data_IF_078565820988
#
_entry.id   IF_078565820988
#
_cell.length_a   1.000
_cell.length_b   1.000
_cell.length_c   1.000
_cell.angle_alpha   90.00
_cell.angle_beta   90.00
_cell.angle_gamma   90.00
#
_symmetry.space_group_name_H-M   'P 1'
#
loop_
_entity.id
_entity.type
_entity.pdbx_description
1 polymer ?
#
# COMPACT_ATOMS: atom_id res chain seq x y z
N UNK A 1 56.09 -19.42 12.67
CA UNK A 1 54.97 -20.15 13.29
C UNK A 1 54.25 -20.07 14.77
N UNK A 2 52.82 -19.27 14.35
CA UNK A 2 52.59 -18.92 15.91
C UNK A 2 50.65 -19.71 15.63
N UNK A 3 50.40 -20.36 16.14
CA UNK A 3 49.08 -21.13 16.08
C UNK A 3 48.36 -19.95 17.17
N UNK A 4 46.58 -19.96 17.20
CA UNK A 4 46.06 -19.78 18.34
C UNK A 4 45.61 -21.22 19.41
N UNK A 5 45.54 -21.65 20.11
CA UNK A 5 44.79 -22.06 20.97
C UNK A 5 42.89 -21.98 20.86
N UNK A 6 42.83 -22.98 20.76
CA UNK A 6 41.27 -23.45 20.82
C UNK A 6 41.07 -23.87 22.10
N UNK A 7 40.35 -22.89 23.32
CA UNK A 7 39.89 -23.06 24.54
C UNK A 7 39.17 -22.22 25.36
N UNK A 8 37.74 -23.04 25.23
CA UNK A 8 36.29 -22.76 25.74
C UNK A 8 36.39 -22.06 26.95
N UNK A 9 36.14 -21.16 26.80
CA UNK A 9 34.39 -20.41 27.76
C UNK A 9 33.54 -19.91 27.16
N UNK A 10 31.71 -20.81 26.84
CA UNK A 10 31.50 -20.74 28.25
C UNK A 10 30.42 -19.84 28.82
N UNK A 11 28.76 -20.14 28.61
CA UNK A 11 27.73 -19.54 28.92
C UNK A 11 27.16 -18.32 28.60
N UNK A 12 26.59 -18.72 27.55
CA UNK A 12 24.89 -17.99 27.51
C UNK A 12 24.23 -18.95 26.34
N UNK A 13 24.14 -20.23 25.97
CA UNK A 13 22.67 -21.38 25.78
C UNK A 13 22.14 -21.76 26.63
N UNK A 14 21.10 -21.44 27.59
CA UNK A 14 19.88 -22.20 27.69
C UNK A 14 18.73 -21.23 28.78
N UNK A 15 17.70 -21.35 28.10
CA UNK A 15 16.50 -20.88 28.56
C UNK A 15 16.50 -19.71 27.41
N UNK A 16 15.44 -20.40 26.48
CA UNK A 16 14.26 -20.38 26.29
C UNK A 16 13.61 -21.44 25.66
N UNK A 17 13.76 -22.50 25.80
CA UNK A 17 13.04 -23.98 25.16
C UNK A 17 11.92 -24.01 25.67
N UNK A 18 10.83 -23.76 25.25
CA UNK A 18 9.43 -24.11 26.41
C UNK A 18 8.45 -22.71 26.15
N UNK A 19 8.09 -22.02 24.58
CA UNK A 19 6.63 -22.06 24.60
C UNK A 19 6.46 -22.11 22.93
N UNK A 20 6.67 -22.92 22.44
CA UNK A 20 6.49 -23.88 21.13
C UNK A 20 4.99 -24.22 21.34
N UNK A 21 3.60 -23.98 21.52
CA UNK A 21 2.51 -24.66 21.55
C UNK A 21 1.19 -23.94 22.25
N UNK A 22 1.31 -22.17 21.95
CA UNK A 22 -0.12 -21.89 22.12
C UNK A 22 0.04 -20.20 22.05
N UNK A 23 -0.24 -19.98 21.07
CA UNK A 23 -1.02 -18.58 20.50
C UNK A 23 -1.67 -19.00 19.18
N UNK A 24 -2.20 -19.98 19.13
CA UNK A 24 -2.98 -19.86 17.52
C UNK A 24 -4.41 -19.69 18.13
N UNK A 25 -4.88 -18.62 18.26
CA UNK A 25 -6.17 -18.03 18.64
C UNK A 25 -5.95 -17.11 20.02
N UNK A 26 -6.35 -15.74 19.79
CA UNK A 26 -7.24 -14.74 20.69
C UNK A 26 -6.90 -13.52 19.48
N UNK A 27 -7.14 -12.52 19.43
CA UNK A 27 -8.37 -11.91 19.86
C UNK A 27 -8.73 -10.51 19.06
N UNK A 28 -9.53 -10.51 18.51
CA UNK A 28 -10.68 -9.02 17.89
C UNK A 28 -10.71 -7.86 18.46
N UNK A 29 -9.90 -8.18 20.29
CA UNK A 29 -10.12 -7.03 20.67
C UNK A 29 -9.38 -5.86 21.16
N UNK A 30 -8.45 -5.60 20.69
CA UNK A 30 -7.36 -4.86 21.16
C UNK A 30 -7.34 -3.06 20.88
N UNK A 31 -8.57 -3.19 20.07
CA UNK A 31 -8.62 -1.62 19.36
C UNK A 31 -9.73 -0.51 20.04
N UNK A 32 -9.82 -0.92 21.52
CA UNK A 32 -11.24 -0.07 21.84
C UNK A 32 -10.46 0.79 22.99
N UNK A 33 -9.56 0.44 23.74
CA UNK A 33 -8.93 1.00 25.25
C UNK A 33 -8.08 2.12 24.89
N UNK A 34 -7.17 1.80 24.37
CA UNK A 34 -5.81 3.26 23.41
C UNK A 34 -6.69 4.15 22.93
N UNK A 35 -7.78 3.93 22.48
CA UNK A 35 -8.38 5.34 21.85
C UNK A 35 -9.47 6.33 22.81
N UNK A 36 -9.91 5.66 24.04
CA UNK A 36 -10.93 6.26 24.57
C UNK A 36 -10.51 7.18 25.21
N UNK A 37 -8.56 7.22 25.32
CA UNK A 37 -7.95 7.97 26.95
C UNK A 37 -7.29 8.77 26.22
N UNK A 38 -7.31 9.35 24.34
CA UNK A 38 -6.61 10.28 23.67
C UNK A 38 -7.83 11.19 23.25
N UNK A 39 -8.99 10.49 23.13
CA UNK A 39 -10.41 11.52 22.64
C UNK A 39 -11.19 11.81 23.74
N UNK A 40 -10.83 12.46 24.79
CA UNK A 40 -11.34 13.83 26.04
C UNK A 40 -12.55 14.21 24.88
N UNK A 41 -14.21 13.84 24.93
CA UNK A 41 -15.00 14.02 24.64
C UNK A 41 -15.62 13.41 23.23
N UNK A 42 -16.73 12.32 23.20
CA UNK A 42 -17.86 12.11 22.99
C UNK A 42 -17.93 12.26 20.73
N UNK A 43 -17.04 11.44 20.45
CA UNK A 43 -17.14 10.89 19.22
C UNK A 43 -16.88 9.73 19.46
N UNK A 44 -18.26 8.95 19.16
CA UNK A 44 -18.22 7.23 18.70
C UNK A 44 -18.42 7.85 17.33
N UNK A 45 -17.27 6.64 16.11
CA UNK A 45 -17.53 6.68 14.90
C UNK A 45 -18.42 5.08 14.81
N UNK A 46 -19.70 5.45 14.56
CA UNK A 46 -20.54 4.74 14.39
C UNK A 46 -20.70 3.95 12.67
N UNK A 47 -19.07 4.22 12.03
CA UNK A 47 -19.29 3.80 10.77
C UNK A 47 -19.07 2.16 10.94
N UNK A 48 -19.22 1.43 9.28
CA UNK A 48 -19.31 0.50 9.33
C UNK A 48 -17.82 -0.21 9.15
N UNK A 49 -17.97 -1.46 9.95
CA UNK A 49 -16.60 -2.52 10.40
C UNK A 49 -16.08 -3.06 9.10
N UNK A 50 -15.62 -3.01 8.26
CA UNK A 50 -15.15 -3.31 7.13
C UNK A 50 -13.93 -4.31 7.03
N UNK A 51 -14.32 -5.96 7.06
CA UNK A 51 -13.07 -6.50 7.37
C UNK A 51 -12.13 -6.61 6.40
N UNK A 52 -10.67 -6.64 6.40
CA UNK A 52 -9.34 -6.88 5.78
C UNK A 52 -9.97 -7.60 4.61
N UNK A 53 -11.03 -8.68 4.75
CA UNK A 53 -11.66 -9.98 3.86
C UNK A 53 -12.93 -9.07 2.72
N UNK A 54 -13.12 -8.44 2.87
CA UNK A 54 -14.04 -7.69 2.22
C UNK A 54 -13.37 -6.82 1.14
N UNK A 55 -12.01 -6.35 1.59
CA UNK A 55 -11.08 -5.68 0.79
C UNK A 55 -10.63 -6.88 -0.76
N UNK A 56 -10.66 -8.28 -0.38
CA UNK A 56 -10.52 -9.08 -1.25
C UNK A 56 -11.26 -9.03 -2.61
N UNK A 57 -12.47 -8.16 -2.20
CA UNK A 57 -13.23 -7.65 -3.79
C UNK A 57 -12.94 -6.24 -4.45
N UNK A 58 -12.03 -6.70 -4.52
CA UNK A 58 -10.85 -5.29 -5.23
C UNK A 58 -11.64 -5.15 -6.92
N UNK A 59 -12.16 -5.89 -7.57
CA UNK A 59 -12.31 -6.40 -9.06
C UNK A 59 -13.72 -5.76 -9.18
N UNK A 60 -13.83 -4.44 -10.15
CA UNK A 60 -15.23 -3.91 -10.37
C UNK A 60 -15.20 -4.24 -11.85
N UNK A 61 -16.26 -4.25 -12.16
CA UNK A 61 -16.79 -4.72 -13.50
C UNK A 61 -18.00 -3.85 -14.05
N UNK A 62 -18.37 -4.00 -15.47
CA UNK A 62 -19.48 -3.68 -16.26
C UNK A 62 -19.64 -4.60 -17.40
N UNK A 63 -20.31 -5.59 -17.06
CA UNK A 63 -20.00 -7.28 -17.89
C UNK A 63 -20.79 -6.83 -19.32
N UNK A 64 -21.97 -6.30 -18.73
CA UNK A 64 -22.55 -5.71 -20.28
C UNK A 64 -22.48 -4.31 -20.73
N UNK A 65 -20.92 -4.03 -21.10
CA UNK A 65 -19.98 -2.83 -21.23
C UNK A 65 -18.99 -3.07 -21.40
N UNK A 66 -18.57 -2.97 -23.01
CA UNK A 66 -17.27 -2.70 -23.40
C UNK A 66 -17.08 -1.26 -23.41
N UNK A 67 -15.09 -1.58 -23.32
CA UNK A 67 -14.74 0.12 -23.16
C UNK A 67 -15.03 0.62 -25.15
N UNK A 68 -15.08 2.00 -25.16
CA UNK A 68 -15.38 2.90 -26.76
C UNK A 68 -13.89 2.56 -26.75
N UNK A 69 -13.98 2.45 -28.59
CA UNK A 69 -12.82 2.96 -28.89
C UNK A 69 -13.25 4.52 -29.07
N UNK A 70 -11.54 5.16 -28.33
CA UNK A 70 -11.70 6.52 -28.27
C UNK A 70 -10.71 6.98 -29.50
N UNK A 71 -10.62 7.96 -29.80
CA UNK A 71 -9.81 9.01 -30.85
C UNK A 71 -8.89 9.65 -29.80
N UNK A 72 -7.73 10.48 -30.27
CA UNK A 72 -6.49 10.69 -29.48
C UNK A 72 -7.07 11.88 -28.62
N UNK A 73 -7.94 12.47 -28.86
CA UNK A 73 -8.69 13.69 -28.26
C UNK A 73 -9.78 13.42 -26.92
N UNK A 74 -10.48 12.37 -27.55
CA UNK A 74 -11.19 11.73 -26.10
C UNK A 74 -10.73 11.08 -25.41
N UNK A 75 -9.38 10.97 -25.56
CA UNK A 75 -8.29 9.89 -24.83
C UNK A 75 -7.65 10.72 -23.70
N UNK A 76 -7.63 12.16 -24.42
CA UNK A 76 -6.76 13.31 -23.32
C UNK A 76 -8.51 13.79 -22.61
N UNK A 77 -9.13 13.61 -23.13
CA UNK A 77 -10.34 14.61 -22.48
C UNK A 77 -10.61 13.36 -21.34
N UNK A 78 -10.32 12.35 -21.58
CA UNK A 78 -10.53 11.15 -20.40
C UNK A 78 -9.49 11.34 -19.36
N UNK A 79 -8.54 11.40 -19.72
CA UNK A 79 -7.44 11.53 -18.98
C UNK A 79 -7.62 12.38 -17.32
N UNK A 80 -8.08 13.95 -18.12
CA UNK A 80 -8.22 15.01 -17.45
C UNK A 80 -9.64 14.60 -16.73
N UNK A 81 -10.79 14.21 -17.24
CA UNK A 81 -11.86 14.33 -16.29
C UNK A 81 -11.77 12.59 -14.85
N UNK A 82 -10.67 11.76 -15.50
CA UNK A 82 -10.22 10.99 -14.21
C UNK A 82 -9.69 11.90 -13.46
N UNK A 83 -8.29 13.00 -13.39
CA UNK A 83 -7.91 13.29 -12.81
C UNK A 83 -8.71 14.24 -11.32
N UNK A 84 -9.44 15.11 -12.38
CA UNK A 84 -10.27 15.53 -11.34
C UNK A 84 -11.43 15.12 -11.07
N UNK A 85 -11.49 13.84 -11.46
CA UNK A 85 -12.87 12.76 -10.33
C UNK A 85 -11.80 12.42 -9.42
N UNK A 86 -10.66 11.73 -9.47
CA UNK A 86 -9.64 11.59 -8.23
C UNK A 86 -9.48 12.62 -7.11
N UNK A 87 -9.25 13.88 -7.91
CA UNK A 87 -9.28 14.90 -6.87
C UNK A 87 -10.43 14.98 -6.34
N UNK A 88 -11.39 15.43 -6.98
CA UNK A 88 -12.58 15.40 -6.19
C UNK A 88 -13.34 14.24 -4.64
N UNK A 89 -12.50 13.28 -5.02
CA UNK A 89 -12.25 12.00 -4.03
C UNK A 89 -11.49 12.31 -2.92
N UNK A 90 -10.84 13.24 -3.18
CA UNK A 90 -9.63 13.62 -2.29
C UNK A 90 -8.62 12.62 -1.89
N UNK A 91 -8.25 12.40 -3.90
CA UNK A 91 -6.95 12.15 -3.94
C UNK A 91 -6.15 12.76 -4.24
N UNK A 92 -5.00 12.63 -4.22
CA UNK A 92 -3.59 12.95 -4.76
C UNK A 92 -3.34 13.44 -6.06
N UNK A 93 -2.21 13.36 -6.65
CA UNK A 93 -1.79 13.36 -7.76
C UNK A 93 -2.37 12.40 -8.45
N UNK A 94 -2.72 11.74 -9.40
CA UNK A 94 -2.69 11.29 -10.51
C UNK A 94 -2.51 10.91 -11.55
N UNK A 95 -1.63 9.95 -12.10
CA UNK A 95 -1.08 9.63 -13.50
C UNK A 95 -0.88 8.38 -13.78
N UNK A 96 -0.74 8.01 -14.81
CA UNK A 96 -1.35 6.58 -15.68
C UNK A 96 0.27 6.39 -16.70
N UNK A 97 -0.20 4.66 -16.78
CA UNK A 97 1.14 3.99 -17.05
C UNK A 97 0.92 2.81 -17.98
N UNK A 98 0.97 2.27 -18.75
CA UNK A 98 0.94 0.99 -19.19
C UNK A 98 1.39 -0.45 -18.24
N UNK A 99 0.39 -1.11 -18.54
CA UNK A 99 0.81 -2.50 -17.52
C UNK A 99 1.19 -3.44 -18.30
N UNK A 100 3.29 -2.94 -18.03
CA UNK A 100 3.72 -3.80 -18.56
C UNK A 100 4.57 -4.31 -17.22
N UNK A 101 5.49 -5.58 -17.53
CA UNK A 101 6.81 -5.78 -16.60
C UNK A 101 7.47 -4.83 -16.44
N UNK A 102 7.90 -4.71 -15.01
CA UNK A 102 9.08 -3.55 -14.21
C UNK A 102 10.25 -3.86 -14.87
N UNK A 103 11.37 -2.76 -15.06
CA UNK A 103 12.65 -3.16 -15.71
C UNK A 103 13.49 -3.70 -14.25
N UNK A 104 12.69 -2.97 -13.21
CA UNK A 104 13.06 -3.44 -11.82
C UNK A 104 13.31 -5.20 -11.47
N UNK A 105 12.35 -6.00 -11.81
CA UNK A 105 11.95 -7.15 -11.69
C UNK A 105 13.30 -7.84 -11.46
N UNK A 106 14.20 -8.24 -11.95
CA UNK A 106 15.17 -8.64 -11.91
C UNK A 106 16.16 -8.30 -10.39
N UNK A 107 15.82 -7.26 -9.89
CA UNK A 107 16.62 -6.45 -8.97
C UNK A 107 15.69 -7.26 -7.79
N UNK A 108 14.67 -6.94 -7.79
CA UNK A 108 12.97 -7.40 -6.88
C UNK A 108 13.54 -8.83 -6.34
N UNK A 109 14.07 -9.83 -7.77
CA UNK A 109 14.32 -11.13 -7.41
C UNK A 109 15.59 -11.45 -6.72
N UNK A 110 16.39 -10.85 -7.02
CA UNK A 110 18.14 -10.69 -6.30
C UNK A 110 17.58 -10.14 -5.19
N UNK A 111 17.06 -8.96 -4.65
CA UNK A 111 16.29 -8.75 -2.99
C UNK A 111 15.83 -9.99 -2.06
N UNK A 112 14.64 -10.73 -3.05
CA UNK A 112 14.50 -11.35 -2.16
C UNK A 112 14.90 -13.02 -2.10
N UNK A 113 15.96 -13.32 -2.89
CA UNK A 113 17.05 -14.60 -3.22
C UNK A 113 18.16 -14.37 -1.94
N UNK A 114 18.74 -12.93 -1.63
CA UNK A 114 19.41 -12.41 -0.92
C UNK A 114 18.88 -12.23 0.47
N UNK A 115 17.33 -12.81 1.03
CA UNK A 115 16.86 -12.57 2.19
C UNK A 115 16.81 -11.26 2.51
N UNK A 116 16.70 -10.29 1.68
CA UNK A 116 16.12 -8.71 2.46
C UNK A 116 14.86 -8.44 2.71
N UNK A 117 14.14 -9.11 2.16
CA UNK A 117 12.53 -8.89 2.75
C UNK A 117 12.27 -9.38 4.55
N UNK A 118 13.13 -9.43 5.33
CA UNK A 118 12.97 -9.57 6.71
C UNK A 118 11.55 -10.81 6.94
N UNK A 119 10.90 -10.49 7.73
CA UNK A 119 9.67 -10.90 7.64
C UNK A 119 8.41 -10.94 6.77
N UNK A 120 8.86 -10.39 5.72
CA UNK A 120 7.97 -10.23 4.96
C UNK A 120 7.59 -11.51 4.11
N UNK A 121 7.62 -12.60 4.23
CA UNK A 121 7.04 -14.07 3.52
C UNK A 121 6.04 -13.46 2.83
N UNK A 122 5.53 -12.84 2.31
CA UNK A 122 4.47 -12.66 1.54
C UNK A 122 5.29 -12.44 0.11
N UNK A 123 6.27 -11.61 0.01
CA UNK A 123 7.03 -11.44 -0.64
C UNK A 123 7.80 -12.36 -1.66
N UNK A 124 8.18 -13.41 -0.81
CA UNK A 124 8.45 -14.66 -1.46
C UNK A 124 7.72 -15.23 -1.70
N UNK A 125 6.44 -15.61 -1.66
CA UNK A 125 5.25 -16.20 -2.23
C UNK A 125 5.26 -16.40 -3.94
N UNK A 126 5.40 -17.56 -4.26
CA UNK A 126 5.56 -17.78 -5.61
C UNK A 126 4.60 -16.83 -6.67
N UNK A 127 3.58 -17.07 -6.03
CA UNK A 127 1.76 -16.48 -6.86
C UNK A 127 2.16 -14.70 -6.24
N UNK A 128 2.51 -14.35 -5.55
CA UNK A 128 2.78 -12.97 -5.34
C UNK A 128 3.90 -12.40 -6.76
N UNK A 129 5.25 -12.95 -6.83
CA UNK A 129 6.31 -13.21 -7.83
C UNK A 129 6.08 -13.09 -8.82
N UNK A 130 4.76 -13.96 -9.35
CA UNK A 130 4.88 -14.14 -10.62
C UNK A 130 3.89 -13.15 -11.20
N UNK A 131 2.75 -12.43 -10.25
CA UNK A 131 1.97 -11.46 -10.39
C UNK A 131 2.99 -10.01 -10.15
N UNK A 132 3.76 -9.68 -9.64
CA UNK A 132 4.48 -8.86 -9.99
C UNK A 132 5.55 -8.85 -10.99
N UNK A 133 5.94 -10.28 -11.86
CA UNK A 133 6.21 -9.64 -13.05
C UNK A 133 5.48 -9.47 -14.13
N UNK A 134 4.02 -10.36 -13.80
CA UNK A 134 3.33 -10.33 -15.07
C UNK A 134 1.94 -9.39 -14.23
N UNK A 135 1.16 -8.38 -14.42
CA UNK A 135 -0.02 -8.04 -14.36
C UNK A 135 -1.47 -8.72 -15.12
N UNK A 136 -0.99 -9.59 -16.23
CA UNK A 136 -2.21 -10.34 -16.68
C UNK A 136 -2.77 -11.17 -15.38
N UNK A 137 -1.60 -11.63 -14.84
CA UNK A 137 -2.16 -12.71 -13.98
C UNK A 137 -3.00 -11.87 -12.39
N UNK A 138 -2.98 -10.25 -12.45
CA UNK A 138 -4.01 -9.75 -11.12
C UNK A 138 -4.92 -9.31 -12.28
N UNK A 139 -5.42 -9.02 -13.17
CA UNK A 139 -6.34 -8.40 -14.09
C UNK A 139 -6.36 -8.81 -15.68
N UNK A 140 -6.28 -10.34 -15.86
CA UNK A 140 -6.60 -10.71 -17.22
C UNK A 140 -6.88 -9.44 -18.31
N UNK A 141 -6.33 -9.43 -19.09
CA UNK A 141 -6.31 -8.21 -20.64
C UNK A 141 -6.27 -6.96 -19.93
N UNK A 142 -5.85 -6.83 -19.08
CA UNK A 142 -5.13 -5.05 -17.92
C UNK A 142 -4.10 -4.39 -19.51
N UNK A 143 -4.46 -3.47 -19.35
CA UNK A 143 -3.61 -2.53 -20.53
C UNK A 143 -3.28 -1.39 -20.10
N UNK A 144 -3.63 -0.67 -18.86
CA UNK A 144 -3.06 0.59 -18.11
C UNK A 144 -3.09 0.51 -16.81
N UNK A 145 -2.91 0.94 -16.08
CA UNK A 145 -2.31 1.36 -14.51
C UNK A 145 -2.73 3.13 -14.17
N UNK A 146 -3.88 3.28 -13.51
CA UNK A 146 -4.14 4.36 -12.90
C UNK A 146 -3.28 4.31 -11.27
N UNK A 147 -2.22 5.27 -11.13
CA UNK A 147 -1.39 5.71 -10.20
C UNK A 147 -2.41 6.84 -9.25
N UNK A 148 -2.32 6.49 -8.12
CA UNK A 148 -2.71 7.89 -7.14
C UNK A 148 -1.94 7.67 -5.98
N UNK A 149 -2.30 9.29 -5.21
CA UNK A 149 -1.38 9.31 -3.93
C UNK A 149 -1.99 9.72 -3.23
N UNK A 150 -1.88 9.55 -1.81
CA UNK A 150 -2.94 9.64 -0.36
C UNK A 150 -1.92 10.30 0.47
N UNK A 151 -2.13 11.78 0.57
CA UNK A 151 -1.87 12.32 1.43
C UNK A 151 -2.21 12.29 2.99
N UNK A 152 -1.08 11.76 4.12
CA UNK A 152 -1.18 11.74 5.64
C UNK A 152 -0.34 12.58 6.23
N UNK A 153 -0.70 13.98 5.76
CA UNK A 153 0.20 15.42 6.48
C UNK A 153 -1.04 15.58 7.98
N UNK A 154 -0.72 16.12 9.13
CA UNK A 154 -1.90 16.52 10.03
C UNK A 154 -2.50 17.56 9.90
N UNK A 155 -1.36 18.54 8.43
CA UNK A 155 -1.99 20.26 8.84
C UNK A 155 -1.42 20.98 9.56
N UNK A 156 -1.92 22.42 9.98
CA UNK A 156 -1.72 23.20 10.39
C UNK A 156 -0.80 22.81 12.26
N UNK A 157 -1.68 21.50 12.84
CA UNK A 157 -1.14 20.85 13.90
C UNK A 157 0.54 20.37 13.54
N UNK A 158 0.92 20.11 12.38
CA UNK A 158 2.03 19.64 11.99
C UNK A 158 2.53 18.38 12.98
N UNK A 159 3.46 17.49 12.87
CA UNK A 159 4.08 16.68 13.27
C UNK A 159 4.20 16.57 14.87
N UNK A 160 4.11 16.74 16.40
CA UNK A 160 4.09 17.07 17.43
C UNK A 160 5.48 16.44 17.87
N UNK A 161 5.98 17.52 18.17
CA UNK A 161 7.61 17.67 18.47
C UNK A 161 7.96 16.86 19.76
N UNK A 162 8.70 15.45 18.71
CA UNK A 162 9.01 14.77 19.74
C UNK A 162 9.91 15.18 20.70
N UNK A 163 9.51 15.47 21.68
CA UNK A 163 10.13 15.44 23.16
C UNK A 163 9.92 14.02 24.19
N UNK A 164 11.53 13.92 23.73
CA UNK A 164 11.66 12.81 23.98
C UNK A 164 11.92 12.47 25.64
N UNK A 165 10.75 11.90 25.71
CA UNK A 165 10.20 11.68 27.06
C UNK A 165 10.84 9.93 27.45
N UNK A 166 11.63 9.61 28.49
CA UNK A 166 12.18 8.11 28.61
C UNK A 166 11.24 7.13 28.71
N UNK A 167 9.76 7.63 28.48
CA UNK A 167 8.75 6.64 28.78
C UNK A 167 8.24 6.16 27.42
N UNK A 168 8.41 7.49 26.95
CA UNK A 168 7.59 7.48 25.45
C UNK A 168 8.08 6.98 24.04
N UNK A 169 7.34 6.24 23.00
CA UNK A 169 8.40 6.16 21.81
C UNK A 169 7.56 7.18 20.86
N UNK A 170 7.78 7.93 19.76
CA UNK A 170 7.22 8.06 18.63
C UNK A 170 6.46 6.93 17.62
N UNK A 171 5.64 7.55 17.20
CA UNK A 171 5.18 6.21 16.08
C UNK A 171 5.56 6.72 14.79
N UNK A 172 5.38 6.29 13.77
CA UNK A 172 5.89 7.11 11.80
C UNK A 172 4.44 7.42 11.79
N UNK A 173 4.56 8.49 10.85
CA UNK A 173 3.18 9.47 11.02
C UNK A 173 2.50 8.22 9.49
N UNK A 174 2.62 7.68 9.40
CA UNK A 174 1.88 6.70 8.19
C UNK A 174 0.89 6.00 9.17
N UNK A 175 1.30 5.88 10.29
CA UNK A 175 0.44 5.25 11.19
C UNK A 175 -0.72 5.74 12.06
N UNK A 176 -0.94 7.32 11.86
CA UNK A 176 -1.56 7.76 12.53
C UNK A 176 -3.03 7.77 12.10
N UNK A 177 -3.93 8.16 13.28
CA UNK A 177 -5.37 8.55 12.38
C UNK A 177 -5.78 7.06 11.96
N UNK A 178 -6.93 6.91 11.24
CA UNK A 178 -7.67 5.60 11.07
C UNK A 178 -7.02 4.74 9.78
N UNK A 179 -6.98 3.63 9.67
CA UNK A 179 -6.12 2.60 9.03
C UNK A 179 -6.17 3.45 7.23
N UNK A 180 -5.39 3.81 6.66
CA UNK A 180 -5.38 4.54 5.44
C UNK A 180 -5.86 3.22 4.13
N UNK A 181 -5.87 1.89 4.66
CA UNK A 181 -6.23 0.89 3.71
C UNK A 181 -7.90 1.30 3.72
N UNK A 182 -8.62 1.56 4.54
CA UNK A 182 -9.87 2.04 4.62
C UNK A 182 -10.23 2.93 3.94
N UNK A 183 -9.87 4.44 4.43
CA UNK A 183 -10.10 5.28 3.88
C UNK A 183 -9.31 5.81 1.91
N UNK A 184 -8.24 4.94 1.95
CA UNK A 184 -7.69 4.86 0.59
C UNK A 184 -8.85 4.09 -0.73
N UNK A 185 -8.91 3.06 0.22
CA UNK A 185 -9.40 1.23 -0.18
C UNK A 185 -11.01 2.51 -0.75
N UNK A 186 -11.38 3.05 0.39
CA UNK A 186 -12.89 3.22 -0.54
C UNK A 186 -12.72 4.60 -1.50
N UNK A 187 -12.11 5.39 -1.09
CA UNK A 187 -11.53 6.42 -2.50
C UNK A 187 -11.46 5.83 -3.49
N UNK A 188 -10.62 4.84 -3.65
CA UNK A 188 -9.93 4.02 -5.06
C UNK A 188 -11.01 3.11 -5.41
N UNK A 189 -11.95 2.59 -4.54
CA UNK A 189 -13.31 1.49 -5.40
C UNK A 189 -14.42 2.72 -5.91
N UNK A 190 -14.44 4.13 -5.27
CA UNK A 190 -15.49 5.12 -5.74
C UNK A 190 -15.14 5.56 -6.97
N UNK A 191 -14.01 5.67 -7.44
CA UNK A 191 -12.65 5.85 -8.51
C UNK A 191 -12.98 4.88 -9.43
N UNK A 192 -13.18 3.91 -9.14
CA UNK A 192 -13.24 2.33 -10.22
C UNK A 192 -14.32 2.13 -10.71
N UNK A 193 -15.39 2.44 -9.36
CA UNK A 193 -17.10 2.36 -10.00
C UNK A 193 -17.40 3.18 -11.28
N UNK A 194 -16.68 4.48 -10.73
CA UNK A 194 -16.96 5.75 -11.73
C UNK A 194 -17.00 5.36 -12.96
N UNK A 195 -15.41 4.79 -13.30
CA UNK A 195 -14.63 4.66 -14.22
C UNK A 195 -15.59 3.69 -15.17
N UNK A 196 -15.87 2.13 -14.37
CA UNK A 196 -16.40 1.29 -15.20
C UNK A 196 -17.65 1.13 -15.16
N UNK A 197 -18.50 1.61 -14.14
CA UNK A 197 -20.08 1.48 -14.40
C UNK A 197 -20.56 2.64 -15.18
N UNK A 198 -20.06 3.50 -15.04
CA UNK A 198 -20.54 4.99 -15.23
C UNK A 198 -20.58 5.38 -16.13
N UNK A 199 -18.71 5.32 -16.67
CA UNK A 199 -18.07 5.87 -17.58
C UNK A 199 -17.92 5.18 -18.92
N UNK A 200 -17.03 3.95 -18.70
CA UNK A 200 -16.29 3.61 -19.58
C UNK A 200 -16.62 2.03 -20.08
N UNK A 201 -17.12 1.20 -19.08
CA UNK A 201 -17.46 -0.37 -18.94
C UNK A 201 -16.52 -0.88 -18.62
N UNK A 202 -16.09 -2.48 -18.85
CA UNK A 202 -15.13 -3.27 -19.21
C UNK A 202 -14.75 -3.40 -17.43
N UNK A 203 -13.17 -3.97 -17.33
CA UNK A 203 -13.12 -4.27 -15.73
C UNK A 203 -12.08 -3.24 -15.03
N UNK A 204 -11.67 -3.45 -14.03
CA UNK A 204 -10.92 -2.74 -13.08
C UNK A 204 -10.61 -3.37 -11.64
N UNK A 205 -9.01 -3.46 -11.06
CA UNK A 205 -8.77 -3.87 -10.52
C UNK A 205 -7.72 -2.83 -9.20
N UNK A 206 -8.31 -2.48 -8.13
CA UNK A 206 -8.13 -1.57 -7.12
C UNK A 206 -6.91 -2.18 -5.77
N UNK A 207 -5.84 -1.71 -5.52
CA UNK A 207 -5.29 -1.64 -5.00
C UNK A 207 -4.72 -0.79 -3.57
N UNK A 208 -4.52 -1.02 -2.67
CA UNK A 208 -3.84 -0.82 -1.28
C UNK A 208 -2.79 -1.59 -0.17
N UNK A 209 -1.90 -1.27 -0.77
CA UNK A 209 -0.34 -2.57 0.12
C UNK A 209 -0.72 -3.36 0.53
N UNK A 210 -1.71 -4.21 -0.63
CA UNK A 210 -2.33 -5.13 0.20
C UNK A 210 -2.62 -6.69 -1.69
N UNK A 211 -1.87 -5.16 -2.36
CA UNK A 211 -1.81 -6.26 -3.98
C UNK A 211 -0.39 -6.96 -4.30
N UNK A 212 -0.31 -7.86 -4.87
CA UNK A 212 0.81 -8.83 -4.93
C UNK A 212 1.51 -7.49 -6.50
N UNK A 213 1.78 -6.41 -6.74
CA UNK A 213 1.93 -5.68 -7.58
C UNK A 213 3.32 -4.46 -7.55
N UNK A 214 3.98 -4.59 -8.09
CA UNK A 214 5.61 -3.13 -7.77
C UNK A 214 4.80 -1.61 -7.82
N UNK A 215 4.35 -1.35 -6.57
CA UNK A 215 3.39 -0.24 -6.54
C UNK A 215 4.37 0.93 -6.56
N UNK A 216 5.55 1.04 -6.20
CA UNK A 216 6.57 2.09 -6.35
C UNK A 216 7.25 2.47 -7.55
N UNK A 217 7.21 1.20 -8.26
CA UNK A 217 7.78 0.94 -9.85
C UNK A 217 6.79 1.68 -10.60
N UNK A 218 5.63 1.35 -10.59
CA UNK A 218 4.44 1.74 -10.86
C UNK A 218 3.99 3.23 -11.10
N UNK A 219 4.54 3.83 -10.02
CA UNK A 219 4.39 5.00 -9.62
C UNK A 219 5.30 6.13 -10.14
N UNK A 220 6.36 5.46 -10.12
CA UNK A 220 7.54 5.83 -10.94
C UNK A 220 7.62 5.91 -12.10
N UNK A 221 7.40 5.13 -12.97
CA UNK A 221 6.74 4.99 -14.13
C UNK A 221 5.60 5.91 -14.69
N UNK A 222 4.46 6.08 -14.20
CA UNK A 222 3.47 6.92 -13.96
C UNK A 222 3.79 8.43 -14.30
N UNK A 223 4.91 8.89 -13.42
CA UNK A 223 5.45 9.90 -13.21
C UNK A 223 4.60 10.86 -12.30
N UNK A 224 4.21 10.05 -10.90
CA UNK A 224 4.16 10.26 -9.81
C UNK A 224 5.18 11.44 -8.81
N UNK A 225 6.25 10.52 -9.26
CA UNK A 225 7.47 10.93 -8.10
C UNK A 225 8.40 10.10 -8.85
N UNK A 226 9.76 10.07 -7.79
CA UNK A 226 11.28 9.35 -8.21
C UNK A 226 11.83 8.46 -6.62
N UNK A 227 12.11 6.95 -7.21
CA UNK A 227 12.60 6.39 -6.03
C UNK A 227 13.93 6.77 -5.46
N UNK A 228 13.36 7.45 -4.05
CA UNK A 228 14.72 7.81 -3.36
C UNK A 228 15.17 6.49 -3.01
N UNK A 229 16.70 7.19 -2.24
CA UNK A 229 17.61 6.11 -1.65
C UNK A 229 16.72 4.86 -0.59
N UNK A 230 15.77 5.74 -0.26
CA UNK A 230 15.43 5.36 1.09
C UNK A 230 14.10 4.35 0.25
N UNK A 231 14.47 3.89 -0.62
CA UNK A 231 13.22 3.18 -1.30
C UNK A 231 11.88 3.70 -1.71
N UNK A 232 11.38 4.94 -1.30
CA UNK A 232 10.19 5.77 -1.09
C UNK A 232 10.26 6.20 -2.48
N UNK A 233 8.79 6.54 -2.64
CA UNK A 233 8.57 7.64 -3.81
C UNK A 233 8.23 8.73 -3.63
N UNK A 234 9.04 9.74 -3.93
CA UNK A 234 9.52 11.48 -3.67
C UNK A 234 8.70 11.92 -4.52
N UNK A 235 7.97 12.79 -4.51
CA UNK A 235 7.39 13.73 -5.18
C UNK A 235 7.69 15.33 -4.75
N UNK A 236 8.37 15.93 -6.03
CA UNK A 236 8.56 17.33 -5.88
C UNK A 236 8.13 18.49 -6.21
N UNK A 237 6.45 17.72 -7.29
CA UNK A 237 5.59 19.25 -7.56
C UNK A 237 4.38 19.11 -6.37
N UNK A 238 4.42 18.56 -5.36
CA UNK A 238 3.15 18.82 -4.79
C UNK A 238 4.10 19.82 -3.55
N UNK A 239 3.02 21.37 -3.89
CA UNK A 239 3.62 22.08 -2.91
C UNK A 239 2.61 21.87 -1.80
N UNK A 240 3.22 22.06 -0.49
CA UNK A 240 2.50 22.47 0.82
C UNK A 240 1.85 23.45 0.73
N UNK A 241 0.35 22.89 0.02
CA UNK A 241 -0.65 24.20 0.77
C UNK A 241 -0.60 24.55 1.65
#
# INVERSE_FOLDING_TARGET
>A
GFRPDMGSTGRWSRRLRGLSSAISQKDDRVSTEYTRRLMGGGLSWDGPKVSRRQLRKSLVESPDRSPPVLNPKEHLQLLDEIREKARALGLGPTEFTIARTSPRINEYYKWVRSGFNGEMAFLERKDAMEKRKDLQLVLPGVKAVICTSFRYWPGQKGFPSAQWEATRGCISSYAWGPDYHLQFGEKLQALAKWLHVDKLGGQGRWYVDTGAVMERCLAERAGIGFVGKNSLIINTNEKLG
#
